data_IF_973431408334
#
_entry.id   IF_973431408334
#
_cell.length_a   1.000
_cell.length_b   1.000
_cell.length_c   1.000
_cell.angle_alpha   90.00
_cell.angle_beta   90.00
_cell.angle_gamma   90.00
#
_symmetry.space_group_name_H-M   'P 1'
#
loop_
_entity.id
_entity.type
_entity.pdbx_description
1 polymer ?
#
# COMPACT_ATOMS: atom_id res chain seq x y z
N UNK A 1 55.28 9.33 -4.55
CA UNK A 1 54.82 9.10 -3.12
C UNK A 1 55.22 8.29 -2.43
N UNK A 2 55.30 8.47 -1.31
CA UNK A 2 55.78 7.95 -0.41
C UNK A 2 54.54 6.89 -0.06
N UNK A 3 54.85 5.39 0.25
CA UNK A 3 53.63 4.54 -0.49
C UNK A 3 52.19 4.90 0.58
N UNK A 4 52.49 5.42 1.76
CA UNK A 4 51.43 6.83 2.16
C UNK A 4 50.56 7.00 1.15
N UNK A 5 50.71 8.08 0.09
CA UNK A 5 50.01 8.76 -0.35
C UNK A 5 48.86 7.81 -1.35
N UNK A 6 49.44 7.18 -2.20
CA UNK A 6 48.83 5.56 -2.73
C UNK A 6 47.90 5.23 -2.37
N UNK A 7 48.38 4.85 -0.88
CA UNK A 7 47.79 4.08 -0.20
C UNK A 7 46.16 4.93 0.49
N UNK A 8 46.69 6.33 1.03
CA UNK A 8 45.63 7.43 0.87
C UNK A 8 44.54 6.97 -0.22
N UNK A 9 44.95 7.42 -1.56
CA UNK A 9 43.92 7.51 -2.48
C UNK A 9 43.21 6.10 -3.45
N UNK A 10 43.74 4.98 -2.83
CA UNK A 10 43.23 3.84 -3.42
C UNK A 10 42.17 3.27 -2.20
N UNK A 11 42.67 3.93 -0.73
CA UNK A 11 41.51 4.07 0.20
C UNK A 11 40.27 4.68 0.00
N UNK A 12 40.90 6.06 -0.57
CA UNK A 12 39.20 7.13 -0.73
C UNK A 12 38.67 6.60 -1.71
N UNK A 13 39.20 5.49 -3.25
CA UNK A 13 38.64 4.93 -4.01
C UNK A 13 38.01 3.84 -3.54
N UNK A 14 38.46 3.02 -2.31
CA UNK A 14 37.80 1.52 -1.95
C UNK A 14 36.82 2.48 -1.30
N UNK A 15 36.66 3.22 -0.09
CA UNK A 15 35.66 3.43 0.43
C UNK A 15 34.48 4.14 -0.54
N UNK A 16 34.85 5.15 -1.27
CA UNK A 16 33.47 5.80 -2.09
C UNK A 16 33.35 4.54 -3.28
N UNK A 17 33.90 3.84 -3.39
CA UNK A 17 32.84 2.27 -4.36
C UNK A 17 32.42 1.51 -3.74
N UNK A 18 33.33 1.50 -2.15
CA UNK A 18 31.48 0.09 -0.98
C UNK A 18 30.48 1.20 -1.34
N UNK A 19 30.48 2.59 -0.79
CA UNK A 19 29.43 3.40 -0.73
C UNK A 19 28.54 3.28 -1.87
N UNK A 20 28.95 3.46 -3.36
CA UNK A 20 28.33 3.83 -3.94
C UNK A 20 27.81 2.23 -4.29
N UNK A 21 28.50 1.31 -4.69
CA UNK A 21 28.17 -0.50 -5.36
C UNK A 21 27.45 -1.33 -3.73
N UNK A 22 27.63 -0.33 -2.69
CA UNK A 22 27.46 -1.01 -0.98
C UNK A 22 26.53 -0.46 -0.56
N UNK A 23 26.93 0.36 -0.18
CA UNK A 23 25.79 1.21 0.99
C UNK A 23 24.39 1.60 0.12
N UNK A 24 24.89 2.46 -1.08
CA UNK A 24 23.77 2.93 -1.97
C UNK A 24 22.84 1.98 -2.31
N UNK A 25 23.06 0.60 -2.65
CA UNK A 25 22.12 -0.26 -3.07
C UNK A 25 21.77 -0.98 -2.06
N UNK A 26 22.50 -1.11 -1.02
CA UNK A 26 22.19 -2.16 0.39
C UNK A 26 20.89 -1.24 0.95
N UNK A 27 21.28 0.50 1.35
CA UNK A 27 20.31 1.42 1.51
C UNK A 27 19.13 1.39 0.92
N UNK A 28 18.58 2.13 -0.71
CA UNK A 28 17.84 1.43 -1.06
C UNK A 28 17.16 -0.10 -1.07
N UNK A 29 17.79 -0.85 -0.70
CA UNK A 29 17.05 -2.52 -0.88
C UNK A 29 16.40 -2.51 0.78
N UNK A 30 17.03 -1.72 1.78
CA UNK A 30 16.27 -1.78 3.22
C UNK A 30 15.20 -0.43 3.35
N UNK A 31 15.37 0.60 2.41
CA UNK A 31 13.89 1.49 2.81
C UNK A 31 13.24 1.59 1.48
N UNK A 32 13.43 0.65 0.91
CA UNK A 32 12.38 0.51 -0.22
C UNK A 32 11.76 -0.80 -0.57
N UNK A 33 10.76 -1.26 0.26
CA UNK A 33 10.14 -2.95 -0.30
C UNK A 33 10.45 -3.23 -1.43
N UNK A 34 11.20 -4.10 -2.08
CA UNK A 34 11.32 -4.36 -3.39
C UNK A 34 9.87 -5.09 -3.69
N UNK A 35 9.42 -4.34 -5.15
CA UNK A 35 7.75 -4.44 -5.38
C UNK A 35 8.10 -5.29 -6.74
N UNK A 36 7.40 -6.25 -7.01
CA UNK A 36 7.80 -7.00 -8.20
C UNK A 36 7.05 -5.93 -9.26
N UNK A 37 8.21 -5.91 -10.80
CA UNK A 37 6.91 -5.32 -12.49
C UNK A 37 5.76 -5.38 -12.18
N UNK A 38 4.72 -4.71 -12.29
CA UNK A 38 3.50 -4.74 -12.62
C UNK A 38 3.31 -5.94 -14.27
N UNK A 39 2.34 -6.82 -13.88
CA UNK A 39 2.02 -7.94 -14.92
C UNK A 39 1.77 -7.39 -15.70
N UNK A 40 0.82 -6.28 -15.59
CA UNK A 40 -0.26 -6.02 -16.48
C UNK A 40 -1.58 -6.90 -17.30
N UNK A 41 -1.72 -7.49 -15.97
CA UNK A 41 -2.34 -8.48 -16.54
C UNK A 41 -4.20 -8.92 -15.88
N UNK A 42 -4.36 -7.56 -14.87
CA UNK A 42 -5.26 -7.26 -14.71
C UNK A 42 -6.22 -8.51 -14.05
N UNK A 43 -5.78 -9.10 -13.10
CA UNK A 43 -6.39 -10.85 -12.63
C UNK A 43 -6.16 -10.59 -11.21
N UNK A 44 -6.69 -12.06 -10.57
CA UNK A 44 -7.01 -11.86 -9.28
C UNK A 44 -5.87 -12.57 -8.63
N UNK A 45 -4.58 -12.48 -9.23
CA UNK A 45 -3.46 -12.88 -8.31
C UNK A 45 -2.85 -11.68 -8.03
N UNK A 46 -2.53 -10.37 -8.79
CA UNK A 46 -2.50 -9.24 -8.34
C UNK A 46 -2.87 -8.97 -7.39
N UNK A 47 -4.53 -8.87 -7.07
CA UNK A 47 -5.20 -8.43 -6.36
C UNK A 47 -5.67 -9.05 -5.17
N UNK A 48 -5.23 -10.96 -4.90
CA UNK A 48 -5.04 -11.26 -4.40
C UNK A 48 -3.82 -11.40 -3.51
N UNK A 49 -3.20 -10.98 -3.64
CA UNK A 49 -1.59 -10.80 -3.35
C UNK A 49 -1.61 -9.74 -2.13
N UNK A 50 -2.80 -8.33 -2.93
CA UNK A 50 -2.26 -6.92 -1.87
C UNK A 50 -3.54 -7.48 -0.96
N UNK A 51 -4.46 -7.86 -1.09
CA UNK A 51 -5.85 -8.52 0.25
C UNK A 51 -4.88 -9.48 0.74
N UNK A 52 -4.06 -10.92 0.61
CA UNK A 52 -3.36 -10.89 1.45
C UNK A 52 -2.50 -10.35 2.87
N UNK A 53 -1.69 -9.45 1.76
CA UNK A 53 -0.47 -8.58 2.64
C UNK A 53 -1.35 -7.78 3.65
N UNK A 54 -2.50 -6.97 3.10
CA UNK A 54 -3.51 -6.04 3.95
C UNK A 54 -3.82 -6.99 5.01
N UNK A 55 -4.62 -8.47 5.39
CA UNK A 55 -5.78 -9.23 5.68
C UNK A 55 -4.57 -9.80 7.04
N UNK A 56 -3.58 -10.22 6.40
CA UNK A 56 -2.34 -10.79 7.56
C UNK A 56 -2.06 -9.73 8.81
N UNK A 57 -1.83 -8.86 8.16
CA UNK A 57 -1.66 -7.45 9.19
C UNK A 57 -2.73 -7.32 10.04
N UNK A 58 -4.35 -7.85 10.16
CA UNK A 58 -4.93 -8.12 11.40
C UNK A 58 -5.21 -8.90 11.85
N UNK A 59 -4.76 -10.23 11.05
CA UNK A 59 -4.32 -11.18 12.04
C UNK A 59 -3.34 -11.32 12.59
N UNK A 60 -2.24 -10.82 12.19
CA UNK A 60 -0.94 -10.63 13.11
C UNK A 60 -0.95 -9.98 14.53
N UNK A 61 -2.43 -8.47 14.75
CA UNK A 61 -2.37 -8.02 15.24
C UNK A 61 -3.44 -8.70 16.54
N UNK A 62 -4.15 -10.04 16.05
CA UNK A 62 -4.63 -11.09 17.00
C UNK A 62 -3.99 -12.25 17.55
N UNK A 63 -3.27 -12.41 16.76
CA UNK A 63 -1.80 -13.49 17.51
C UNK A 63 -0.87 -12.59 18.21
N UNK A 64 -0.64 -11.50 18.25
CA UNK A 64 0.01 -11.05 19.21
C UNK A 64 -0.63 -10.93 20.51
N UNK A 65 -1.71 -10.65 20.70
CA UNK A 65 -3.00 -10.65 21.63
C UNK A 65 -2.77 -11.56 22.58
N UNK A 66 -3.03 -13.19 21.56
CA UNK A 66 -3.29 -14.25 21.76
C UNK A 66 -1.99 -14.92 22.59
N UNK A 67 -0.63 -14.99 22.19
CA UNK A 67 0.43 -14.63 22.63
C UNK A 67 0.66 -14.03 24.20
N UNK A 68 0.46 -13.05 24.10
CA UNK A 68 0.32 -12.40 25.39
C UNK A 68 -0.64 -12.48 26.69
N UNK A 69 -1.94 -13.18 26.06
CA UNK A 69 -2.49 -13.78 26.95
C UNK A 69 -2.44 -15.65 27.44
N UNK A 70 -1.85 -15.80 26.64
CA UNK A 70 -1.23 -17.28 27.23
C UNK A 70 0.03 -17.19 28.10
N UNK A 71 0.71 -15.97 27.74
CA UNK A 71 1.99 -15.93 29.12
C UNK A 71 1.39 -15.46 30.60
N UNK A 72 0.41 -14.66 30.33
CA UNK A 72 -0.45 -14.48 31.59
C UNK A 72 -1.32 -15.76 32.52
N UNK A 73 -1.92 -16.49 31.45
CA UNK A 73 -2.26 -18.20 31.41
C UNK A 73 -1.03 -18.44 32.68
N UNK A 74 -0.28 -18.42 31.47
CA UNK A 74 0.94 -19.44 32.30
C UNK A 74 1.69 -19.33 33.48
N UNK A 75 1.32 -17.60 33.75
CA UNK A 75 1.92 -17.12 34.94
C UNK A 75 1.02 -17.84 35.87
N UNK A 76 -0.17 -17.14 36.09
CA UNK A 76 -1.10 -17.75 36.67
C UNK A 76 -0.84 -18.94 37.15
N UNK A 77 -1.05 -20.05 36.29
CA UNK A 77 -0.81 -21.50 36.34
C UNK A 77 0.28 -21.96 37.48
N UNK A 78 1.49 -21.03 36.92
CA UNK A 78 2.63 -21.32 37.85
C UNK A 78 2.43 -20.74 39.29
N UNK A 79 1.76 -19.63 39.91
CA UNK A 79 1.11 -19.17 40.67
C UNK A 79 0.41 -19.68 41.88
N UNK A 80 -0.79 -20.69 41.01
CA UNK A 80 -1.80 -21.59 41.37
C UNK A 80 -1.03 -22.94 42.08
N UNK A 81 -0.31 -23.36 41.26
CA UNK A 81 0.64 -24.59 41.79
C UNK A 81 1.79 -24.13 42.57
N UNK A 82 2.38 -22.80 43.13
CA UNK A 82 3.01 -22.66 43.96
C UNK A 82 2.51 -22.27 45.30
N UNK A 83 1.13 -21.74 44.94
CA UNK A 83 0.06 -21.69 46.09
C UNK A 83 -0.14 -23.24 46.59
N UNK A 84 -0.78 -24.12 45.96
CA UNK A 84 -0.76 -25.21 46.25
C UNK A 84 -0.15 -26.69 46.98
N UNK A 85 1.47 -25.65 46.86
CA UNK A 85 2.22 -26.19 47.37
C UNK A 85 2.70 -26.21 48.84
N UNK A 86 2.53 -25.07 48.71
CA UNK A 86 2.81 -24.00 50.30
C UNK A 86 2.29 -24.74 51.16
N UNK A 87 2.82 -24.73 52.63
CA UNK A 87 2.40 -24.80 53.79
C UNK A 87 1.96 -23.50 54.28
N UNK A 88 1.86 -23.49 55.65
CA UNK A 88 0.63 -22.40 56.02
C UNK A 88 1.93 -21.40 56.09
N UNK A 89 3.09 -21.19 56.93
CA UNK A 89 4.11 -20.52 57.13
C UNK A 89 4.48 -19.88 55.90
N UNK A 90 4.64 -21.02 54.62
CA UNK A 90 5.52 -20.12 53.54
C UNK A 90 4.42 -19.45 52.66
N UNK A 91 2.92 -19.62 53.06
CA UNK A 91 2.14 -18.76 52.51
C UNK A 91 1.59 -17.28 53.45
N UNK A 92 2.47 -17.47 54.38
CA UNK A 92 2.39 -16.55 55.35
C UNK A 92 3.46 -15.38 54.80
N UNK A 93 4.68 -15.91 55.08
CA UNK A 93 5.74 -15.35 53.69
C UNK A 93 5.44 -14.95 52.76
N UNK A 94 5.42 -15.73 52.13
CA UNK A 94 4.42 -15.22 50.94
C UNK A 94 3.80 -13.89 50.39
N UNK A 95 2.52 -13.97 51.38
CA UNK A 95 1.48 -12.39 51.38
C UNK A 95 2.26 -11.61 51.83
N UNK A 96 3.15 -11.62 52.94
CA UNK A 96 3.17 -10.51 53.55
C UNK A 96 4.60 -9.76 51.93
N UNK A 97 5.06 -10.44 51.80
CA UNK A 97 6.33 -10.43 50.38
C UNK A 97 5.50 -9.87 49.65
N UNK A 98 4.77 -10.12 49.23
CA UNK A 98 3.74 -9.28 48.10
C UNK A 98 3.17 -8.14 49.10
N UNK A 99 2.73 -8.04 49.68
CA UNK A 99 2.05 -6.69 50.18
C UNK A 99 3.31 -6.15 50.66
N UNK A 100 4.34 -6.28 50.62
CA UNK A 100 5.86 -5.10 50.96
C UNK A 100 5.92 -4.82 49.58
N UNK A 101 6.17 -5.96 48.10
CA UNK A 101 5.95 -5.55 47.16
C UNK A 101 5.63 -4.56 46.32
N UNK A 102 4.03 -4.87 46.89
CA UNK A 102 2.90 -3.55 46.64
C UNK A 102 3.39 -2.20 47.16
N UNK A 103 3.57 -1.81 48.14
CA UNK A 103 4.25 -0.80 48.54
C UNK A 103 5.59 0.12 48.03
N UNK A 104 5.95 -0.57 47.14
CA UNK A 104 7.11 -0.28 46.29
C UNK A 104 6.98 0.16 44.83
N UNK A 105 5.79 -0.59 44.43
CA UNK A 105 5.33 -0.03 42.90
C UNK A 105 5.12 1.36 42.97
N UNK A 106 5.12 2.03 41.70
CA UNK A 106 4.95 3.43 41.74
C UNK A 106 3.40 4.18 41.56
N UNK A 107 2.97 3.40 41.61
CA UNK A 107 1.14 3.48 41.55
C UNK A 107 0.47 3.77 43.26
N UNK A 108 1.52 3.18 43.92
CA UNK A 108 1.17 3.37 45.48
C UNK A 108 2.51 4.02 46.22
N UNK A 109 3.31 3.95 45.91
CA UNK A 109 4.53 4.62 46.68
C UNK A 109 4.55 5.99 47.24
N UNK A 110 3.35 6.70 46.58
CA UNK A 110 3.20 8.29 46.86
C UNK A 110 1.65 8.29 47.95
N UNK A 111 1.18 6.82 48.13
CA UNK A 111 -0.39 7.10 48.26
C UNK A 111 -0.37 6.69 50.02
N UNK A 112 0.30 7.37 51.25
CA UNK A 112 0.23 7.37 52.13
C UNK A 112 -0.77 6.90 53.03
N UNK A 113 -2.28 7.02 52.70
CA UNK A 113 -3.19 6.11 52.92
C UNK A 113 -3.42 5.10 52.71
N UNK A 114 -3.19 4.33 51.26
CA UNK A 114 -2.62 3.42 51.19
C UNK A 114 -2.26 2.07 51.66
N UNK A 115 -0.59 3.01 51.29
CA UNK A 115 0.30 2.45 52.41
C UNK A 115 0.05 2.05 54.03
N UNK A 116 -0.13 2.89 54.41
CA UNK A 116 -0.80 2.65 55.83
C UNK A 116 -2.05 1.35 55.99
N UNK A 117 -2.78 1.25 54.86
CA UNK A 117 -3.83 0.61 54.88
C UNK A 117 -2.64 -0.98 54.34
N UNK A 118 -2.08 -0.98 53.72
CA UNK A 118 -0.93 -2.33 53.08
C UNK A 118 -0.20 -2.70 54.34
N UNK A 119 0.30 -1.52 55.11
CA UNK A 119 0.89 -1.67 56.79
C UNK A 119 0.11 -2.76 57.64
N UNK A 120 -1.34 -2.22 57.63
CA UNK A 120 -2.07 -2.98 58.78
C UNK A 120 -2.22 -4.03 58.21
N UNK A 121 -2.56 -4.33 57.04
CA UNK A 121 -2.58 -5.97 56.31
C UNK A 121 -1.54 -6.58 56.57
N UNK A 122 0.02 -6.17 56.66
CA UNK A 122 1.32 -7.20 56.82
C UNK A 122 0.99 -7.39 58.35
N UNK A 123 0.65 -6.39 59.21
CA UNK A 123 0.40 -6.67 60.82
C UNK A 123 -0.76 -7.76 61.23
N UNK A 124 -1.45 -7.41 60.35
CA UNK A 124 -2.50 -8.97 60.33
C UNK A 124 -2.30 -10.06 60.09
N UNK A 125 -1.54 -10.28 58.68
CA UNK A 125 -0.81 -11.33 58.27
C UNK A 125 -0.14 -12.28 59.26
N UNK A 126 1.16 -11.78 59.56
CA UNK A 126 1.30 -11.66 60.89
C UNK A 126 1.35 -11.91 62.00
N UNK A 127 0.04 -12.51 62.08
CA UNK A 127 -0.70 -12.73 63.43
C UNK A 127 -1.57 -13.39 63.36
N UNK A 128 -2.14 -13.65 62.15
CA UNK A 128 -3.65 -14.53 62.10
C UNK A 128 -3.16 -16.30 62.29
N UNK A 129 -4.54 -16.70 62.49
CA UNK A 129 -4.05 -18.19 63.13
C UNK A 129 -3.96 -19.06 61.84
N UNK A 130 -3.41 -20.23 61.92
CA UNK A 130 -3.10 -21.10 60.53
C UNK A 130 -4.80 -21.65 60.16
N UNK A 131 -5.62 -21.32 60.98
CA UNK A 131 -7.17 -21.71 60.00
C UNK A 131 -7.58 -20.29 59.05
N UNK A 132 -7.10 -19.42 59.66
CA UNK A 132 -7.37 -18.22 58.93
C UNK A 132 -6.59 -18.11 57.99
N UNK A 133 -5.28 -18.36 58.07
CA UNK A 133 -4.07 -18.63 56.38
C UNK A 133 -4.91 -19.50 55.78
N UNK A 134 -5.45 -20.66 55.83
CA UNK A 134 -5.68 -21.55 54.65
C UNK A 134 -7.18 -20.40 54.13
N UNK A 135 -7.94 -20.08 54.27
CA UNK A 135 -9.12 -19.54 54.54
C UNK A 135 -8.45 -18.61 53.20
N UNK A 136 -7.51 -17.90 53.49
CA UNK A 136 -7.01 -16.68 52.92
C UNK A 136 -6.30 -17.39 51.45
N UNK A 137 -5.90 -18.39 51.84
CA UNK A 137 -4.70 -19.15 50.80
C UNK A 137 -5.69 -20.05 49.70
N UNK A 138 -6.88 -20.22 49.96
CA UNK A 138 -8.38 -20.99 49.02
C UNK A 138 -9.03 -19.49 48.07
N UNK A 139 -9.13 -18.52 49.27
CA UNK A 139 -8.98 -17.12 48.32
C UNK A 139 -8.36 -16.78 47.37
N UNK A 140 -7.26 -16.99 47.52
CA UNK A 140 -6.05 -16.83 46.43
C UNK A 140 -6.20 -17.77 45.21
N UNK A 141 -6.27 -19.09 45.73
CA UNK A 141 -5.92 -20.09 44.73
C UNK A 141 -7.31 -20.03 43.55
N UNK A 142 -8.84 -19.74 44.50
CA UNK A 142 -9.56 -19.10 43.74
C UNK A 142 -9.84 -18.47 42.49
N UNK A 143 -8.97 -17.21 42.92
CA UNK A 143 -8.87 -15.80 42.36
C UNK A 143 -7.87 -16.45 40.94
N UNK A 144 -7.03 -16.92 41.36
CA UNK A 144 -6.23 -17.33 39.93
C UNK A 144 -6.52 -17.97 39.13
N UNK A 145 -7.57 -18.83 39.81
CA UNK A 145 -8.52 -20.20 39.20
C UNK A 145 -9.53 -19.40 38.00
N UNK A 146 -10.34 -18.38 38.67
CA UNK A 146 -10.84 -17.79 38.08
C UNK A 146 -10.40 -16.59 36.95
N UNK A 147 -9.28 -16.22 37.49
CA UNK A 147 -8.23 -15.19 36.19
C UNK A 147 -7.79 -16.38 35.52
N UNK A 148 -7.46 -17.48 35.09
CA UNK A 148 -7.24 -18.49 34.31
C UNK A 148 -8.27 -18.91 33.10
N UNK A 149 -9.50 -19.00 34.26
CA UNK A 149 -10.80 -19.47 33.07
C UNK A 149 -11.30 -18.20 32.29
N UNK A 150 -11.42 -16.75 33.28
CA UNK A 150 -11.40 -15.41 32.13
C UNK A 150 -10.23 -15.81 30.91
N UNK A 151 -9.29 -15.76 31.09
CA UNK A 151 -8.09 -15.27 29.99
C UNK A 151 -8.28 -16.77 29.16
N UNK A 152 -9.05 -17.94 29.60
CA UNK A 152 -9.18 -19.33 28.37
C UNK A 152 -10.25 -18.92 27.85
N UNK A 153 -11.45 -18.05 28.08
CA UNK A 153 -12.61 -18.10 27.83
C UNK A 153 -11.78 -16.70 26.60
N UNK A 154 -11.38 -15.78 26.92
CA UNK A 154 -10.76 -14.90 25.95
C UNK A 154 -9.92 -15.60 25.05
N UNK A 155 -9.00 -16.00 25.14
CA UNK A 155 -8.08 -16.94 23.88
C UNK A 155 -9.20 -17.85 23.08
N UNK A 156 -10.08 -17.91 23.54
CA UNK A 156 -11.39 -18.82 22.85
C UNK A 156 -12.05 -17.88 21.53
N UNK A 157 -12.07 -16.69 22.70
CA UNK A 157 -12.96 -15.26 21.61
C UNK A 157 -11.83 -15.03 20.26
N UNK A 158 -10.77 -15.28 20.77
CA UNK A 158 -9.62 -14.60 20.10
C UNK A 158 -9.46 -15.58 18.49
N UNK A 159 -9.16 -16.80 19.10
CA UNK A 159 -9.23 -17.88 18.44
C UNK A 159 -10.76 -17.73 17.31
N UNK A 160 -11.82 -17.14 17.57
CA UNK A 160 -12.90 -17.37 16.86
C UNK A 160 -12.69 -16.27 16.14
N UNK A 161 -11.74 -15.05 16.29
CA UNK A 161 -11.90 -13.62 15.96
C UNK A 161 -11.23 -13.56 14.50
N UNK A 162 -9.96 -14.98 14.72
CA UNK A 162 -8.55 -14.86 14.00
C UNK A 162 -9.78 -15.98 12.73
N UNK A 163 -10.22 -16.69 12.79
CA UNK A 163 -10.81 -18.12 11.56
C UNK A 163 -12.39 -17.27 11.12
N UNK A 164 -12.60 -16.30 11.74
CA UNK A 164 -13.74 -15.41 10.97
C UNK A 164 -13.12 -14.81 10.11
N UNK A 165 -11.79 -13.64 10.50
CA UNK A 165 -11.25 -12.78 9.88
C UNK A 165 -10.49 -13.57 8.42
N UNK A 166 -9.93 -14.94 8.73
CA UNK A 166 -9.55 -16.16 7.40
C UNK A 166 -10.92 -16.50 6.48
N UNK A 167 -11.65 -16.81 7.29
CA UNK A 167 -13.08 -16.67 6.40
C UNK A 167 -13.52 -15.80 5.64
N UNK A 168 -13.43 -14.49 6.17
CA UNK A 168 -13.68 -13.30 5.03
C UNK A 168 -12.71 -12.93 4.17
N UNK A 169 -11.39 -12.90 4.82
CA UNK A 169 -10.47 -13.01 3.47
C UNK A 169 -10.45 -13.76 2.08
N UNK A 170 -10.51 -15.00 3.01
CA UNK A 170 -11.07 -16.24 1.77
C UNK A 170 -12.32 -15.57 1.19
N UNK A 171 -12.80 -14.79 1.10
CA UNK A 171 -14.50 -14.89 0.51
C UNK A 171 -14.00 -14.05 -0.72
N UNK A 172 -13.60 -12.76 0.59
CA UNK A 172 -12.91 -11.68 -0.34
C UNK A 172 -11.82 -11.90 -1.88
N UNK A 173 -11.06 -12.74 -1.54
CA UNK A 173 -10.50 -13.51 -2.34
C UNK A 173 -10.75 -14.35 -3.79
N UNK A 174 -11.95 -14.92 -3.26
CA UNK A 174 -12.90 -16.11 -3.89
C UNK A 174 -14.06 -14.87 -4.95
N UNK A 175 -14.39 -14.02 -4.50
CA UNK A 175 -15.04 -12.85 -5.46
C UNK A 175 -14.39 -12.19 -5.94
N UNK A 176 -13.10 -11.72 -5.78
CA UNK A 176 -12.47 -11.27 -6.89
C UNK A 176 -11.83 -12.15 -7.87
N UNK A 177 -11.41 -13.45 -7.46
CA UNK A 177 -11.34 -14.34 -8.35
C UNK A 177 -12.37 -14.46 -9.55
N UNK A 178 -13.88 -14.19 -8.85
CA UNK A 178 -14.96 -14.46 -9.73
C UNK A 178 -15.14 -13.43 -10.08
N UNK A 179 -14.74 -12.18 -9.83
CA UNK A 179 -14.97 -11.23 -10.85
C UNK A 179 -14.29 -11.24 -11.69
N UNK A 180 -13.20 -10.99 -11.96
CA UNK A 180 -11.96 -11.25 -12.92
C UNK A 180 -11.67 -12.30 -13.84
N UNK A 181 -12.50 -13.99 -13.54
CA UNK A 181 -12.64 -14.84 -14.59
C UNK A 181 -13.89 -14.52 -15.35
N UNK A 182 -15.08 -13.58 -14.89
CA UNK A 182 -15.94 -13.15 -15.59
C UNK A 182 -15.53 -11.63 -16.69
N UNK A 183 -14.58 -11.48 -15.96
CA UNK A 183 -14.26 -9.79 -16.92
C UNK A 183 -13.15 -10.39 -18.29
N UNK A 184 -12.72 -11.70 -17.60
CA UNK A 184 -12.00 -12.48 -18.87
C UNK A 184 -12.56 -13.57 -20.11
N UNK A 185 -13.94 -13.94 -19.20
CA UNK A 185 -14.94 -14.49 -20.26
C UNK A 185 -15.13 -13.59 -21.71
N UNK A 186 -15.51 -12.36 -20.57
CA UNK A 186 -16.26 -11.41 -21.68
C UNK A 186 -15.48 -10.56 -22.61
N UNK A 187 -14.27 -10.71 -22.30
CA UNK A 187 -13.09 -10.51 -23.27
C UNK A 187 -12.74 -11.23 -23.59
N UNK A 188 -13.10 -12.15 -23.67
CA UNK A 188 -13.07 -13.38 -25.01
C UNK A 188 -14.10 -13.60 -25.93
N UNK A 189 -15.41 -13.00 -25.75
CA UNK A 189 -16.00 -13.22 -26.23
C UNK A 189 -15.97 -12.18 -27.89
N UNK A 190 -16.43 -12.63 -28.59
CA UNK A 190 -16.59 -12.25 -30.24
C UNK A 190 -17.68 -11.34 -29.90
N UNK A 191 -17.10 -9.62 -30.39
CA UNK A 191 -18.18 -8.28 -30.41
C UNK A 191 -19.06 -7.88 -31.81
N UNK A 192 -20.88 -7.89 -31.40
CA UNK A 192 -21.54 -7.33 -32.18
C UNK A 192 -20.88 -5.55 -31.95
N UNK A 193 -20.00 -4.85 -32.93
CA UNK A 193 -20.11 -3.68 -33.15
C UNK A 193 -21.63 -2.65 -33.64
N UNK A 194 -21.81 -3.19 -34.22
CA UNK A 194 -23.34 -2.89 -34.47
C UNK A 194 -24.18 -2.57 -32.99
N UNK A 195 -24.53 -3.46 -32.56
CA UNK A 195 -24.81 -3.50 -31.09
C UNK A 195 -24.45 -2.95 -30.13
N UNK A 196 -23.01 -2.87 -29.97
CA UNK A 196 -21.50 -2.42 -29.10
C UNK A 196 -22.39 -0.77 -29.53
N UNK A 197 -22.32 -0.41 -30.44
CA UNK A 197 -22.39 1.07 -30.71
C UNK A 197 -24.09 1.57 -30.09
N UNK A 198 -25.18 0.87 -30.37
CA UNK A 198 -26.36 1.44 -29.70
C UNK A 198 -26.27 1.38 -28.23
N UNK A 199 -25.67 0.44 -27.64
CA UNK A 199 -25.26 -0.25 -26.27
C UNK A 199 -24.85 1.20 -25.35
N UNK A 200 -23.72 1.59 -26.10
CA UNK A 200 -22.69 2.93 -25.65
C UNK A 200 -23.51 3.95 -25.77
N UNK A 201 -24.22 4.31 -26.75
CA UNK A 201 -25.15 5.50 -27.19
C UNK A 201 -26.03 5.23 -26.09
N UNK A 202 -27.23 4.22 -25.73
CA UNK A 202 -27.73 4.20 -24.92
C UNK A 202 -27.66 4.81 -23.72
N UNK A 203 -26.35 3.54 -22.97
CA UNK A 203 -26.07 3.94 -21.58
C UNK A 203 -24.74 4.59 -21.28
N UNK A 204 -24.23 5.05 -22.31
CA UNK A 204 -22.93 5.76 -22.23
C UNK A 204 -22.90 7.21 -22.02
N UNK A 205 -23.54 7.63 -23.24
CA UNK A 205 -23.63 8.78 -23.75
C UNK A 205 -24.19 10.21 -22.77
N UNK A 206 -25.22 9.74 -22.12
CA UNK A 206 -26.14 10.62 -20.91
C UNK A 206 -24.70 10.93 -19.98
N UNK A 207 -23.29 10.30 -20.18
CA UNK A 207 -22.48 11.46 -19.13
C UNK A 207 -21.71 11.67 -20.19
N UNK A 208 -20.78 10.46 -20.83
CA UNK A 208 -19.38 10.71 -21.94
C UNK A 208 -19.96 11.21 -23.20
N UNK A 209 -18.56 11.70 -23.73
CA UNK A 209 -18.53 12.15 -25.25
C UNK A 209 -17.90 10.86 -25.83
N UNK A 210 -18.09 11.16 -27.36
CA UNK A 210 -17.21 10.48 -28.29
C UNK A 210 -16.85 11.17 -29.35
N UNK A 211 -16.21 12.11 -29.19
CA UNK A 211 -15.59 13.10 -30.26
C UNK A 211 -15.04 12.32 -31.19
N UNK A 212 -15.08 11.29 -31.62
CA UNK A 212 -14.68 10.82 -33.11
C UNK A 212 -15.69 10.27 -34.19
N UNK A 213 -16.65 10.36 -33.16
CA UNK A 213 -18.42 10.06 -33.71
C UNK A 213 -19.15 10.98 -33.72
N UNK A 214 -18.65 12.33 -33.28
CA UNK A 214 -19.12 13.37 -33.27
C UNK A 214 -20.09 13.89 -32.23
N UNK A 215 -20.14 13.35 -31.04
CA UNK A 215 -21.09 12.99 -30.01
C UNK A 215 -20.27 13.62 -28.65
N UNK A 216 -20.96 14.76 -28.53
CA UNK A 216 -20.57 15.87 -27.68
C UNK A 216 -20.56 15.49 -26.00
N UNK A 217 -19.71 15.96 -24.98
CA UNK A 217 -20.25 15.34 -23.59
C UNK A 217 -21.58 16.35 -23.63
N UNK A 218 -22.55 15.21 -22.59
CA UNK A 218 -23.45 16.03 -22.40
C UNK A 218 -23.53 17.33 -21.49
N UNK A 219 -22.49 17.97 -20.87
CA UNK A 219 -22.33 18.79 -20.40
C UNK A 219 -21.07 19.49 -20.48
N UNK A 220 -20.54 20.93 -19.75
CA UNK A 220 -19.44 21.36 -19.86
C UNK A 220 -18.77 20.75 -18.41
N UNK A 221 -17.28 20.77 -18.71
CA UNK A 221 -16.30 20.84 -17.55
C UNK A 221 -16.91 21.18 -15.94
N UNK A 222 -17.16 22.57 -16.16
CA UNK A 222 -17.46 22.86 -14.46
C UNK A 222 -18.81 22.49 -14.36
N UNK A 223 -19.78 22.05 -14.97
CA UNK A 223 -21.12 21.69 -14.31
C UNK A 223 -20.77 19.80 -14.58
N UNK A 224 -19.85 19.00 -15.20
CA UNK A 224 -19.51 17.88 -14.74
C UNK A 224 -19.11 17.47 -13.50
N UNK A 225 -17.95 18.22 -13.27
CA UNK A 225 -17.07 18.33 -11.75
C UNK A 225 -18.34 18.52 -10.54
N UNK A 226 -18.85 19.47 -11.00
CA UNK A 226 -20.16 20.06 -9.64
C UNK A 226 -20.78 19.03 -9.87
N UNK A 227 -21.52 18.15 -10.73
CA UNK A 227 -22.33 16.91 -10.54
C UNK A 227 -21.16 15.60 -9.96
N UNK A 228 -20.50 15.53 -10.67
CA UNK A 228 -19.83 14.14 -10.26
C UNK A 228 -18.79 14.04 -9.63
N UNK A 229 -17.97 15.64 -9.08
CA UNK A 229 -16.90 14.98 -8.30
C UNK A 229 -15.76 14.99 -9.33
N UNK A 230 -15.85 14.59 -10.55
CA UNK A 230 -14.63 14.55 -11.84
C UNK A 230 -15.10 15.09 -13.14
N UNK A 231 -14.59 15.42 -13.96
CA UNK A 231 -14.97 15.36 -15.74
C UNK A 231 -15.15 13.58 -16.09
N UNK A 232 -16.16 13.28 -16.78
CA UNK A 232 -16.31 11.47 -17.58
C UNK A 232 -15.78 12.19 -18.42
N UNK A 233 -14.74 10.59 -19.04
CA UNK A 233 -13.54 10.87 -20.18
C UNK A 233 -14.19 11.04 -21.07
N UNK A 234 -14.36 11.72 -21.85
CA UNK A 234 -13.98 11.20 -23.58
C UNK A 234 -13.88 9.69 -23.80
N UNK A 235 -14.45 8.61 -24.36
CA UNK A 235 -14.57 7.96 -24.81
C UNK A 235 -13.96 7.13 -26.02
N UNK A 236 -13.62 8.35 -27.00
CA UNK A 236 -12.72 7.96 -28.27
C UNK A 236 -11.83 7.11 -28.43
N UNK A 237 -10.71 7.32 -27.53
CA UNK A 237 -9.54 6.58 -27.05
C UNK A 237 -9.44 5.05 -26.24
N UNK A 238 -10.84 5.08 -25.51
CA UNK A 238 -11.17 4.48 -24.70
C UNK A 238 -10.35 3.13 -24.98
N UNK A 239 -10.84 2.72 -26.15
CA UNK A 239 -10.08 0.83 -26.67
C UNK A 239 -9.26 1.07 -26.87
N UNK A 240 -8.28 1.98 -27.66
CA UNK A 240 -6.73 2.07 -27.60
C UNK A 240 -6.08 1.96 -26.25
N UNK A 241 -6.20 2.81 -25.39
CA UNK A 241 -5.31 3.26 -24.40
C UNK A 241 -5.60 2.39 -22.98
N UNK A 242 -6.68 1.79 -22.46
CA UNK A 242 -6.99 0.63 -21.66
C UNK A 242 -6.66 -0.88 -22.15
N UNK A 243 -6.38 -1.77 -20.93
CA UNK A 243 -6.60 -2.86 -21.44
C UNK A 243 -7.91 -3.99 -22.22
N UNK A 244 -8.24 -4.62 -22.78
CA UNK A 244 -9.88 -4.91 -23.15
C UNK A 244 -10.21 -5.83 -22.07
N UNK A 245 -9.74 -6.40 -21.18
CA UNK A 245 -9.99 -7.60 -20.22
C UNK A 245 -10.31 -6.08 -19.00
N UNK A 246 -9.62 -5.34 -18.79
CA UNK A 246 -9.73 -3.98 -17.71
C UNK A 246 -10.89 -3.40 -17.81
N UNK A 247 -11.09 -2.97 -19.17
CA UNK A 247 -12.44 -2.14 -19.82
C UNK A 247 -13.15 -3.05 -19.52
N UNK A 248 -13.51 -4.48 -20.14
CA UNK A 248 -14.51 -5.26 -20.18
C UNK A 248 -14.94 -4.94 -18.48
N UNK A 249 -14.09 -5.22 -17.29
CA UNK A 249 -14.32 -4.90 -15.28
C UNK A 249 -14.73 -3.60 -15.57
N UNK A 250 -14.71 -2.76 -15.98
CA UNK A 250 -14.64 -1.31 -15.60
C UNK A 250 -16.19 -0.96 -16.05
N UNK A 251 -16.56 -2.18 -17.09
CA UNK A 251 -18.27 -1.55 -17.57
C UNK A 251 -18.95 -2.39 -16.90
N UNK A 252 -18.45 -3.64 -15.87
CA UNK A 252 -19.27 -4.32 -15.23
C UNK A 252 -19.38 -4.04 -13.91
N UNK A 253 -17.86 -3.14 -13.44
CA UNK A 253 -17.87 -2.87 -11.86
C UNK A 253 -16.81 -1.98 -12.08
N UNK A 254 -17.34 -0.63 -11.92
CA UNK A 254 -16.01 0.11 -11.62
C UNK A 254 -15.46 0.30 -10.38
N UNK A 255 -15.92 -0.26 -9.40
CA UNK A 255 -15.35 -0.04 -7.76
C UNK A 255 -14.32 -0.81 -8.01
N UNK A 256 -14.66 -2.37 -8.07
CA UNK A 256 -14.39 -3.39 -8.05
C UNK A 256 -12.85 -3.38 -8.69
N UNK A 257 -13.39 -2.65 -10.34
CA UNK A 257 -12.34 -2.62 -11.43
C UNK A 257 -11.05 -1.86 -10.63
N UNK A 258 -11.39 -0.68 -10.05
CA UNK A 258 -10.45 0.41 -9.92
C UNK A 258 -10.04 0.16 -8.64
N UNK A 259 -9.84 -0.40 -8.16
CA UNK A 259 -9.66 -1.19 -6.59
C UNK A 259 -10.20 -0.11 -5.95
N UNK A 260 -11.15 0.67 -5.43
CA UNK A 260 -12.04 1.84 -4.69
C UNK A 260 -13.22 1.08 -3.45
N UNK A 261 -13.19 -0.34 -3.49
CA UNK A 261 -14.46 -0.72 -2.38
C UNK A 261 -14.02 -0.14 -1.03
N UNK A 262 -12.53 0.52 -0.74
CA UNK A 262 -12.50 0.78 0.59
C UNK A 262 -13.31 2.68 0.38
N UNK A 263 -13.53 2.88 -0.34
CA UNK A 263 -14.10 4.29 -0.82
C UNK A 263 -15.41 4.33 -0.97
N UNK A 264 -16.01 3.45 -1.99
CA UNK A 264 -17.38 3.57 -2.99
C UNK A 264 -17.66 2.47 -2.06
N UNK A 265 -19.56 2.54 -1.17
CA UNK A 265 -20.32 1.51 -1.24
C UNK A 265 -22.06 1.96 -1.46
N UNK A 266 -22.57 1.31 -1.32
CA UNK A 266 -24.19 1.86 -1.52
C UNK A 266 -24.89 3.06 -0.47
N UNK A 267 -23.87 3.33 0.69
CA UNK A 267 -24.23 5.30 1.52
C UNK A 267 -23.72 5.78 0.21
N UNK A 268 -22.16 5.53 0.04
CA UNK A 268 -21.54 6.64 -1.01
C UNK A 268 -20.89 6.14 -2.04
N UNK A 269 -22.12 5.85 -3.57
CA UNK A 269 -22.18 5.00 -4.60
C UNK A 269 -20.85 6.26 -5.80
N UNK A 270 -20.58 5.13 -6.02
CA UNK A 270 -19.16 5.66 -7.27
C UNK A 270 -20.71 6.19 -8.35
N UNK A 271 -19.93 7.51 -8.97
CA UNK A 271 -20.34 8.40 -10.15
C UNK A 271 -20.99 7.57 -10.93
N UNK A 272 -20.01 6.91 -11.83
CA UNK A 272 -20.45 5.55 -12.78
C UNK A 272 -20.61 4.51 -12.26
N UNK A 273 -21.81 4.11 -12.44
CA UNK A 273 -22.90 2.74 -11.83
C UNK A 273 -22.26 1.85 -12.91
N UNK A 274 -22.24 0.69 -12.01
CA UNK A 274 -22.33 -0.54 -12.77
C UNK A 274 -23.04 -0.67 -14.23
N UNK A 275 -22.62 -1.53 -15.34
CA UNK A 275 -23.42 -1.57 -16.51
C UNK A 275 -24.53 -3.29 -15.98
N UNK A 276 -26.22 -2.44 -15.71
CA UNK A 276 -27.11 -3.50 -14.87
C UNK A 276 -27.71 -4.21 -16.88
N UNK A 277 -27.23 -4.43 -17.95
CA UNK A 277 -27.97 -4.64 -18.92
C UNK A 277 -29.32 -3.68 -19.76
N UNK A 278 -29.04 -4.36 -20.95
CA UNK A 278 -30.16 -3.71 -21.97
C UNK A 278 -31.31 -4.84 -22.41
N UNK A 279 -31.29 -6.01 -21.59
CA UNK A 279 -32.89 -6.69 -21.56
C UNK A 279 -32.06 -8.39 -22.36
N UNK A 280 -30.52 -8.44 -22.72
CA UNK A 280 -30.08 -9.51 -23.54
C UNK A 280 -29.36 -9.97 -22.31
N UNK A 281 -28.02 -11.06 -22.71
CA UNK A 281 -26.73 -11.11 -22.05
C UNK A 281 -25.83 -10.59 -21.93
N UNK A 282 -26.14 -9.96 -20.62
CA UNK A 282 -25.05 -8.79 -20.15
C UNK A 282 -23.55 -9.01 -19.98
N UNK A 283 -23.13 -10.25 -20.37
CA UNK A 283 -21.83 -10.29 -20.90
C UNK A 283 -21.79 -9.83 -22.43
N UNK A 284 -22.39 -10.78 -23.03
CA UNK A 284 -22.20 -10.26 -24.61
C UNK A 284 -22.61 -8.75 -24.81
N UNK A 285 -23.65 -8.34 -24.30
CA UNK A 285 -23.59 -6.72 -24.43
C UNK A 285 -22.22 -5.95 -23.89
N UNK A 286 -21.99 -6.16 -22.77
CA UNK A 286 -20.36 -5.72 -22.31
C UNK A 286 -19.27 -5.76 -23.27
N UNK A 287 -19.02 -7.24 -23.90
CA UNK A 287 -17.99 -7.75 -24.89
C UNK A 287 -18.71 -6.36 -25.96
N UNK A 288 -19.97 -6.61 -26.71
CA UNK A 288 -20.43 -5.73 -27.66
C UNK A 288 -19.53 -4.15 -27.60
N UNK A 289 -19.72 -3.85 -25.99
CA UNK A 289 -19.80 -2.16 -26.35
C UNK A 289 -18.13 -1.64 -26.26
N UNK A 290 -17.72 -3.01 -25.54
CA UNK A 290 -16.14 -3.20 -25.54
C UNK A 290 -15.06 -3.27 -27.14
N UNK A 291 -15.67 -4.15 -27.65
CA UNK A 291 -15.61 -4.18 -28.94
C UNK A 291 -16.00 -3.12 -30.26
N UNK A 292 -17.24 -2.47 -29.76
CA UNK A 292 -16.83 -0.49 -30.42
C UNK A 292 -16.41 0.61 -30.05
N UNK A 293 -16.00 0.19 -28.46
CA UNK A 293 -14.75 1.41 -28.39
C UNK A 293 -13.66 0.95 -29.09
N UNK A 294 -12.99 -0.60 -28.95
CA UNK A 294 -11.91 -1.00 -29.92
C UNK A 294 -11.81 -0.37 -31.27
N UNK A 295 -13.16 -0.73 -31.94
CA UNK A 295 -13.47 -0.52 -33.27
C UNK A 295 -13.03 1.06 -33.61
N UNK A 296 -13.37 2.17 -32.94
CA UNK A 296 -14.09 3.42 -33.04
C UNK A 296 -11.96 3.84 -32.76
N UNK A 297 -11.72 3.57 -32.11
CA UNK A 297 -10.30 4.02 -31.75
C UNK A 297 -9.03 3.42 -32.45
N UNK A 298 -9.36 2.25 -33.07
CA UNK A 298 -8.27 1.10 -34.12
C UNK A 298 -6.54 2.43 -34.65
N UNK A 299 -7.68 3.12 -35.29
CA UNK A 299 -6.67 4.01 -36.28
C UNK A 299 -6.10 5.29 -35.44
N UNK A 300 -6.56 5.48 -34.81
CA UNK A 300 -5.81 6.55 -33.78
C UNK A 300 -4.52 6.36 -33.03
N UNK A 301 -4.14 7.50 -33.57
CA UNK A 301 -2.39 7.40 -32.86
C UNK A 301 -2.29 8.52 -32.29
N UNK A 302 -2.18 8.07 -30.70
CA UNK A 302 -1.86 8.96 -30.09
C UNK A 302 -0.06 9.00 -29.32
N UNK A 303 -0.23 10.13 -29.20
CA UNK A 303 1.12 10.76 -28.50
C UNK A 303 1.50 10.36 -26.86
N UNK A 304 2.81 10.43 -26.52
CA UNK A 304 2.66 10.37 -25.35
C UNK A 304 2.10 10.92 -24.60
N UNK A 305 2.08 12.23 -25.10
CA UNK A 305 1.02 13.42 -24.09
C UNK A 305 -0.47 13.03 -24.20
N UNK A 306 -0.85 12.81 -25.38
CA UNK A 306 -2.11 12.56 -25.50
C UNK A 306 -2.64 11.27 -25.04
N UNK A 307 -2.09 10.28 -24.68
CA UNK A 307 -2.33 8.73 -23.77
C UNK A 307 -2.23 9.90 -22.26
N UNK A 308 -1.34 10.38 -21.56
CA UNK A 308 -1.52 11.36 -20.64
C UNK A 308 -2.20 11.94 -20.49
N UNK A 309 -2.82 12.95 -21.30
CA UNK A 309 -4.37 13.62 -21.23
C UNK A 309 -5.44 12.51 -21.29
N UNK A 310 -5.63 11.93 -21.87
CA UNK A 310 -6.55 10.96 -21.95
C UNK A 310 -7.09 9.77 -20.53
N UNK A 311 -5.58 9.30 -20.32
CA UNK A 311 -5.33 8.86 -18.64
C UNK A 311 -5.45 9.63 -17.08
N UNK A 312 -4.66 10.54 -17.49
CA UNK A 312 -4.19 10.88 -16.01
C UNK A 312 -4.39 12.44 -15.69
N UNK A 313 -4.57 13.41 -16.86
CA UNK A 313 -4.67 15.33 -16.64
C UNK A 313 -5.91 15.59 -16.18
N UNK A 314 -6.98 14.43 -15.91
CA UNK A 314 -8.21 14.69 -15.34
C UNK A 314 -8.40 14.86 -13.90
N UNK A 315 -7.35 14.49 -13.31
CA UNK A 315 -6.15 14.67 -12.06
C UNK A 315 -5.27 15.50 -11.78
N UNK A 316 -4.29 14.70 -12.51
CA UNK A 316 -3.05 15.46 -12.29
C UNK A 316 -2.70 16.70 -13.18
N UNK A 317 -2.29 17.70 -12.48
CA UNK A 317 -1.23 18.64 -13.00
C UNK A 317 -0.10 18.72 -13.70
N UNK A 318 0.21 18.80 -14.43
CA UNK A 318 1.63 19.10 -14.76
C UNK A 318 2.27 20.31 -15.10
N UNK A 319 2.40 20.71 -14.14
CA UNK A 319 2.52 22.73 -15.15
C UNK A 319 3.49 23.08 -15.68
N UNK A 320 4.85 22.24 -15.32
CA UNK A 320 5.78 22.29 -16.45
C UNK A 320 5.44 22.35 -17.97
N UNK A 321 4.30 21.36 -18.21
CA UNK A 321 3.64 21.38 -19.56
C UNK A 321 2.38 22.08 -19.40
N UNK A 322 2.01 23.26 -18.40
CA UNK A 322 1.03 23.76 -18.39
C UNK A 322 -0.88 22.75 -18.39
N UNK A 323 0.03 21.92 -18.18
CA UNK A 323 -1.38 20.81 -17.56
C UNK A 323 -2.16 21.20 -16.12
N UNK A 324 -3.13 21.48 -15.96
CA UNK A 324 -3.76 21.92 -15.01
C UNK A 324 -5.11 21.48 -15.06
N UNK A 325 -5.06 20.27 -14.15
CA UNK A 325 -5.94 19.07 -13.90
C UNK A 325 -6.68 19.68 -12.92
N UNK A 326 -6.02 20.02 -11.57
CA UNK A 326 -6.82 19.73 -10.01
C UNK A 326 -6.52 21.47 -9.48
N UNK A 327 -5.62 22.37 -10.40
CA UNK A 327 -5.78 23.19 -9.40
C UNK A 327 -6.69 24.14 -9.09
N UNK A 328 -6.89 24.47 -7.75
CA UNK A 328 -7.94 24.70 -6.87
C UNK A 328 -9.14 24.18 -7.17
N UNK A 329 -9.22 22.81 -7.72
CA UNK A 329 -10.32 22.37 -7.95
C UNK A 329 -10.94 21.70 -6.39
N UNK A 330 -12.12 22.36 -5.82
CA UNK A 330 -12.98 22.18 -4.70
C UNK A 330 -13.63 20.57 -4.96
N UNK A 331 -13.78 20.44 -6.46
CA UNK A 331 -15.14 19.21 -6.52
C UNK A 331 -14.01 18.03 -6.77
N UNK A 332 -13.09 18.29 -7.34
CA UNK A 332 -12.21 17.01 -7.35
C UNK A 332 -11.57 17.08 -5.90
N UNK A 333 -10.94 17.62 -5.25
CA UNK A 333 -10.07 17.41 -3.68
C UNK A 333 -11.75 17.12 -2.66
N UNK A 334 -12.47 17.29 -2.69
CA UNK A 334 -13.67 16.84 -2.31
C UNK A 334 -13.86 14.55 -2.76
N UNK A 335 -13.97 14.94 -4.40
CA UNK A 335 -13.75 13.67 -4.15
C UNK A 335 -12.80 12.80 -4.28
N UNK A 336 -12.08 13.15 -4.37
CA UNK A 336 -10.42 11.94 -3.99
C UNK A 336 -9.80 12.40 -2.79
N UNK A 337 -10.61 12.81 -1.62
CA UNK A 337 -10.74 13.18 -0.25
C UNK A 337 -9.03 14.21 -0.54
N UNK A 338 -8.09 14.42 -1.37
CA UNK A 338 -7.03 15.01 -1.17
C UNK A 338 -7.05 15.74 -2.59
N UNK A 339 -5.91 16.91 -3.02
CA UNK A 339 -5.74 17.23 -3.90
C UNK A 339 -4.82 16.28 -4.49
N UNK A 340 -4.51 15.58 -5.75
CA UNK A 340 -3.48 15.30 -6.49
C UNK A 340 -2.31 15.48 -6.53
N UNK A 341 -1.63 15.64 -6.54
CA UNK A 341 -0.11 15.52 -6.73
C UNK A 341 0.25 15.87 -8.27
N UNK A 342 0.95 17.36 -7.97
CA UNK A 342 1.41 17.84 -9.82
C UNK A 342 2.62 16.83 -9.87
N UNK A 343 2.90 16.15 -11.21
CA UNK A 343 3.15 15.46 -11.63
C UNK A 343 4.94 15.77 -12.53
N UNK A 344 4.46 17.04 -12.52
CA UNK A 344 6.02 17.78 -13.17
C UNK A 344 7.44 17.27 -13.21
N UNK A 345 7.46 16.56 -11.57
CA UNK A 345 9.21 16.27 -11.48
C UNK A 345 8.84 14.84 -11.04
N UNK A 346 7.88 13.94 -10.94
CA UNK A 346 7.57 12.84 -9.97
C UNK A 346 8.81 11.79 -10.89
N UNK A 347 9.16 11.63 -12.43
CA UNK A 347 10.07 10.65 -12.88
C UNK A 347 11.23 11.25 -12.12
N UNK A 348 11.58 11.96 -11.12
CA UNK A 348 12.88 12.12 -10.52
C UNK A 348 13.05 11.91 -9.21
N UNK A 349 11.65 11.86 -8.12
CA UNK A 349 11.13 11.69 -7.07
C UNK A 349 10.96 10.11 -7.16
N UNK A 350 10.73 9.08 -8.19
CA UNK A 350 10.37 7.73 -7.81
C UNK A 350 10.58 7.25 -9.09
N UNK A 351 11.03 5.96 -9.16
CA UNK A 351 11.53 4.84 -10.55
C UNK A 351 10.28 5.16 -11.21
N UNK A 352 10.80 4.63 -12.49
CA UNK A 352 9.74 3.94 -13.20
C UNK A 352 9.06 2.89 -12.90
N UNK A 353 9.97 2.18 -12.57
CA UNK A 353 8.98 0.82 -11.99
C UNK A 353 7.88 1.51 -10.81
N UNK A 354 8.14 2.33 -9.70
CA UNK A 354 7.23 2.55 -8.91
C UNK A 354 5.94 3.16 -9.54
N UNK A 355 6.56 3.77 -10.75
CA UNK A 355 5.49 4.75 -11.53
C UNK A 355 4.12 3.62 -12.43
N UNK A 356 5.43 2.67 -12.81
CA UNK A 356 4.49 1.41 -13.39
C UNK A 356 3.34 1.06 -12.40
N UNK A 357 4.06 -0.03 -11.55
CA UNK A 357 3.22 -1.24 -10.59
C UNK A 357 2.36 0.14 -9.60
N UNK A 358 2.69 1.70 -9.41
CA UNK A 358 1.34 2.88 -9.36
C UNK A 358 0.61 3.00 -10.27
N UNK A 359 0.69 2.83 -11.22
CA UNK A 359 -0.77 3.52 -11.88
C UNK A 359 -1.39 1.75 -12.34
N UNK A 360 -0.63 1.30 -11.83
CA UNK A 360 -1.20 -0.49 -12.29
C UNK A 360 -1.96 -0.94 -11.01
N UNK A 361 -1.89 -0.73 -9.99
CA UNK A 361 -2.34 -1.12 -8.92
C UNK A 361 -2.11 -0.29 -7.33
N UNK A 362 -2.58 1.29 -7.37
CA UNK A 362 -1.99 2.05 -6.28
C UNK A 362 -2.14 1.54 -4.94
N UNK A 363 -2.95 0.36 -4.48
CA UNK A 363 -3.07 0.14 -2.89
C UNK A 363 -1.75 -0.34 -2.96
N UNK A 364 -0.62 -1.30 -3.58
CA UNK A 364 0.26 -1.78 -3.27
C UNK A 364 1.48 -0.57 -2.91
N UNK A 365 1.17 0.58 -2.82
CA UNK A 365 2.14 1.73 -2.53
C UNK A 365 1.34 2.41 -1.43
N UNK A 366 0.24 2.61 -1.42
CA UNK A 366 -0.31 3.33 -0.57
C UNK A 366 -1.84 2.86 -0.30
N UNK A 367 -1.82 2.27 0.47
CA UNK A 367 -3.07 1.22 0.81
C UNK A 367 -4.08 2.93 1.40
N UNK A 368 -5.41 2.66 1.33
CA UNK A 368 -6.79 3.64 1.25
C UNK A 368 -6.36 4.48 0.12
N UNK A 369 -5.41 4.70 -0.58
CA UNK A 369 -5.91 5.40 -1.57
C UNK A 369 -7.14 6.29 -2.19
N UNK A 370 -7.05 7.17 -2.49
CA UNK A 370 -8.71 7.37 -3.39
C UNK A 370 -8.30 7.15 -4.96
N UNK A 371 -6.67 7.15 -5.21
CA UNK A 371 -6.00 7.05 -6.39
C UNK A 371 -6.69 6.02 -7.24
N UNK A 372 -7.48 5.42 -8.35
CA UNK A 372 -7.92 4.30 -8.95
C UNK A 372 -7.13 3.32 -9.41
N UNK A 373 -6.80 2.12 -9.32
CA UNK A 373 -6.27 1.39 -10.66
C UNK A 373 -6.65 2.38 -11.85
N UNK A 374 -5.56 2.66 -12.94
CA UNK A 374 -5.96 3.41 -14.42
C UNK A 374 -6.16 2.08 -15.53
N UNK A 375 -5.99 1.29 -15.18
CA UNK A 375 -6.24 -0.04 -16.48
C UNK A 375 -5.82 0.19 -17.64
N UNK A 376 -4.52 1.17 -17.98
CA UNK A 376 -3.80 1.39 -19.07
C UNK A 376 -3.14 -0.38 -19.75
N UNK A 377 -2.71 -0.64 -20.83
CA UNK A 377 -2.11 -1.32 -21.23
C UNK A 377 -0.67 -1.07 -21.40
N UNK A 378 -0.13 -2.50 -20.94
CA UNK A 378 1.06 -1.92 -21.07
C UNK A 378 2.17 -0.92 -21.93
N UNK A 379 1.68 -0.90 -23.15
CA UNK A 379 2.19 0.30 -24.17
C UNK A 379 1.81 1.52 -23.43
N UNK A 380 0.46 1.77 -23.15
CA UNK A 380 -0.12 3.09 -23.11
C UNK A 380 0.66 3.60 -21.74
N UNK A 381 0.94 2.14 -20.91
CA UNK A 381 1.88 2.74 -19.54
C UNK A 381 3.29 3.34 -19.60
N UNK A 382 3.66 2.59 -20.53
CA UNK A 382 5.19 3.33 -21.03
C UNK A 382 4.88 4.93 -21.93
N UNK A 383 4.04 5.07 -22.58
CA UNK A 383 3.67 6.32 -23.18
C UNK A 383 3.56 7.04 -21.65
N UNK A 384 2.72 7.08 -21.06
CA UNK A 384 2.91 7.97 -19.72
C UNK A 384 3.51 8.18 -19.23
N UNK A 385 5.04 6.94 -18.44
CA UNK A 385 6.44 7.27 -18.00
C UNK A 385 7.00 8.19 -19.15
N UNK A 386 7.31 7.79 -20.54
CA UNK A 386 8.16 8.36 -21.69
C UNK A 386 7.43 9.94 -21.73
N UNK A 387 6.41 10.59 -21.82
CA UNK A 387 5.74 11.54 -21.79
C UNK A 387 6.49 12.50 -20.17
N UNK A 388 6.41 11.76 -19.15
CA UNK A 388 6.53 12.11 -17.50
C UNK A 388 8.05 12.62 -17.43
N UNK A 389 8.82 11.43 -18.35
CA UNK A 389 10.70 11.72 -18.46
C UNK A 389 10.51 12.86 -19.71
N UNK A 390 9.97 12.92 -20.10
CA UNK A 390 10.24 14.22 -21.22
C UNK A 390 10.24 15.37 -20.54
N UNK A 391 9.02 15.14 -19.46
CA UNK A 391 8.84 16.68 -18.94
C UNK A 391 9.69 16.93 -17.65
N UNK A 392 9.96 15.70 -16.96
CA UNK A 392 10.52 16.11 -15.46
C UNK A 392 11.94 15.63 -15.44
N UNK A 393 12.47 15.63 -16.57
CA UNK A 393 13.87 15.25 -16.88
C UNK A 393 14.26 15.59 -18.95
N UNK A 394 13.66 16.41 -19.00
CA UNK A 394 14.12 17.46 -20.14
C UNK A 394 14.89 17.29 -20.58
N UNK A 395 15.98 17.53 -19.91
CA UNK A 395 17.83 17.56 -20.09
C UNK A 395 18.38 16.04 -19.69
N UNK A 396 18.36 15.26 -20.02
CA UNK A 396 18.38 13.29 -19.38
C UNK A 396 19.78 13.28 -20.88
N UNK A 397 19.77 13.69 -21.65
CA UNK A 397 20.59 13.10 -23.07
C UNK A 397 22.15 14.11 -22.35
N UNK A 398 21.83 15.49 -22.65
CA UNK A 398 22.40 16.86 -21.85
C UNK A 398 23.18 15.86 -20.42
N UNK A 399 22.47 15.42 -19.92
CA UNK A 399 23.28 15.28 -18.49
C UNK A 399 24.12 13.63 -18.46
N UNK A 400 23.52 12.83 -19.07
CA UNK A 400 23.99 11.79 -19.48
C UNK A 400 25.61 11.88 -20.32
N UNK A 401 25.76 12.99 -21.22
CA UNK A 401 26.32 13.08 -22.04
C UNK A 401 27.60 14.04 -21.51
N UNK A 402 26.84 15.17 -20.16
CA UNK A 402 27.94 15.71 -19.27
C UNK A 402 28.77 14.27 -18.41
N UNK A 403 27.99 13.59 -17.91
CA UNK A 403 28.93 12.47 -17.15
C UNK A 403 29.95 11.70 -17.90
N UNK A 404 29.34 11.28 -18.78
CA UNK A 404 30.36 10.32 -19.77
C UNK A 404 31.90 11.51 -19.96
N UNK A 405 31.57 12.97 -20.35
CA UNK A 405 32.68 13.62 -20.32
C UNK A 405 33.46 14.27 -19.33
N UNK A 406 33.28 14.05 -18.21
CA UNK A 406 33.69 14.43 -16.55
C UNK A 406 34.35 12.88 -16.46
N UNK A 407 33.97 11.72 -16.46
CA UNK A 407 34.51 10.63 -16.09
C UNK A 407 35.32 10.21 -16.70
N UNK A 408 35.92 10.77 -18.07
CA UNK A 408 36.48 10.74 -19.40
C UNK A 408 37.88 11.44 -18.70
N UNK A 409 37.28 12.79 -18.34
CA UNK A 409 38.03 13.65 -17.91
C UNK A 409 38.76 13.53 -16.40
N UNK A 410 37.99 12.94 -15.62
CA UNK A 410 39.03 12.39 -14.37
C UNK A 410 39.67 11.47 -14.55
N UNK A 411 40.02 10.47 -15.08
CA UNK A 411 40.85 9.10 -16.04
C UNK A 411 41.67 9.89 -16.34
N UNK A 412 41.33 10.78 -17.26
CA UNK A 412 42.87 11.50 -17.69
C UNK A 412 43.36 12.01 -16.99
N UNK A 413 42.92 13.02 -15.80
CA UNK A 413 43.31 13.62 -14.62
C UNK A 413 44.10 12.50 -14.27
N UNK A 414 43.43 11.62 -13.33
CA UNK A 414 44.19 10.59 -12.94
C UNK A 414 45.35 9.92 -13.54
N UNK A 415 45.63 9.74 -14.90
CA UNK A 415 46.53 9.06 -16.03
C UNK A 415 47.79 10.11 -15.71
N UNK A 416 47.41 11.53 -16.44
CA UNK A 416 48.33 12.54 -15.87
C UNK A 416 49.03 12.44 -14.78
N UNK A 417 48.51 12.92 -13.41
CA UNK A 417 48.58 12.50 -12.32
C UNK A 417 49.90 11.19 -12.00
N UNK A 418 49.68 10.17 -12.25
CA UNK A 418 50.47 9.08 -12.05
C UNK A 418 51.36 9.13 -12.79
N UNK A 419 51.27 9.82 -14.42
CA UNK A 419 52.30 10.13 -14.75
C UNK A 419 53.36 10.87 -14.44
N UNK A 420 53.17 12.23 -13.94
CA UNK A 420 53.64 13.33 -13.82
C UNK A 420 54.45 12.81 -12.31
N UNK A 421 54.01 11.92 -11.23
CA UNK A 421 54.50 11.68 -10.23
C UNK A 421 55.14 10.20 -10.77
N UNK A 422 55.52 9.76 -11.20
CA UNK A 422 56.72 8.54 -12.19
C UNK A 422 57.34 9.89 -12.47
N UNK A 423 57.52 10.76 -13.06
CA UNK A 423 58.58 11.35 -13.70
C UNK A 423 59.12 12.05 -12.22
N UNK A 424 58.45 13.34 -11.67
CA UNK A 424 59.28 13.48 -10.35
C UNK A 424 59.69 12.21 -9.47
N UNK A 425 59.43 11.40 -9.66
CA UNK A 425 59.95 10.20 -8.53
C UNK A 425 61.33 9.92 -9.52
N UNK A 426 61.45 9.81 -10.53
CA UNK A 426 62.61 9.60 -11.08
C UNK A 426 63.99 10.02 -10.96
N UNK A 427 63.73 11.66 -10.43
CA UNK A 427 64.45 12.36 -9.99
C UNK A 427 64.70 11.94 -8.64
N UNK A 428 64.64 11.53 -7.81
CA UNK A 428 64.32 11.56 -6.62
C UNK A 428 65.27 10.33 -5.73
N UNK A 429 65.59 9.28 -6.66
CA UNK A 429 66.24 8.07 -7.08
C UNK A 429 67.70 7.90 -6.91
N UNK A 430 68.25 9.09 -7.24
CA UNK A 430 69.92 9.44 -7.00
C UNK A 430 70.42 10.03 -5.76
#
# INVERSE_FOLDING_TARGET
MKNVDIKILAVILFFVTILYLGVEPFAHSQMHKHIDDADFAYDAKGDNKVLLEQNHKQIDDFEEIKEINAKEIMKSKKRLQELEEFDSEEFRDFWIQKLENQKQDPKYKDQEKEIASIDKEIVKAKEMEVEELKNVKTFFMNNYKNMIDQENFLSKKIDQKITDAENESQQQMDDVEFFWNEAEYIASLEANISNGKKLVQMSCTGCHGISTEGILAPMDDATAKMSFGVVPPDLSTSGKIYDKKFLAALIKNPIIAMNLEHKFDNMNPHPMPPFFGAGGDISEEIADMVGYLKDISKDVTLSDKEVFINACARCHDVRYDGILGSKNDQYLAKYMGSIPPDLSMIIRAKSKQYLRNFIYNPQMALEGTAMPRVGLDKNSTEQVINYLESIGDSKKEERERVILKIVAFLVFIMILAYLWKKLLWRELKD
#
